data_IF_726647540561
#
_entry.id   IF_726647540561
#
_cell.length_a   1.000
_cell.length_b   1.000
_cell.length_c   1.000
_cell.angle_alpha   90.00
_cell.angle_beta   90.00
_cell.angle_gamma   90.00
#
_symmetry.space_group_name_H-M   'P 1'
#
loop_
_entity.id
_entity.type
_entity.pdbx_description
1 polymer ?
#
# COMPACT_ATOMS: atom_id res chain seq x y z
N UNK A 1 -0.58 -8.21 -7.72
CA UNK A 1 -1.00 -9.41 -8.98
C UNK A 1 0.50 -10.45 -9.29
N UNK A 2 -0.17 -11.54 -8.78
CA UNK A 2 0.55 -12.94 -9.55
C UNK A 2 1.22 -13.29 -10.69
N UNK A 3 2.29 -13.49 -10.94
CA UNK A 3 2.66 -14.43 -12.01
C UNK A 3 1.21 -15.18 -13.13
N UNK A 4 0.94 -15.03 -14.44
CA UNK A 4 0.22 -15.91 -14.41
C UNK A 4 0.64 -17.23 -14.98
N UNK A 5 1.64 -17.38 -15.06
CA UNK A 5 2.49 -18.39 -15.65
C UNK A 5 2.66 -19.29 -14.71
N UNK A 6 2.75 -18.72 -13.35
CA UNK A 6 3.35 -19.44 -11.88
C UNK A 6 1.59 -20.13 -11.74
N UNK A 7 0.90 -19.46 -11.98
CA UNK A 7 -0.73 -19.61 -11.23
C UNK A 7 -0.87 -21.14 -12.58
N UNK A 8 -0.77 -20.55 -13.99
CA UNK A 8 -0.87 -21.94 -14.92
C UNK A 8 -0.04 -23.21 -14.08
N UNK A 9 1.30 -22.55 -13.94
CA UNK A 9 1.97 -24.04 -13.81
C UNK A 9 1.77 -24.51 -12.61
N UNK A 10 0.91 -24.23 -11.07
CA UNK A 10 0.95 -24.47 -10.10
C UNK A 10 -0.20 -23.82 -9.32
N UNK A 11 -1.40 -24.09 -9.97
CA UNK A 11 -2.85 -23.87 -9.55
C UNK A 11 -3.54 -24.43 -8.72
N UNK A 12 -2.66 -25.53 -8.08
CA UNK A 12 -3.10 -26.19 -6.88
C UNK A 12 -2.81 -25.82 -5.53
N UNK A 13 -0.97 -24.72 -5.76
CA UNK A 13 -0.51 -23.91 -4.93
C UNK A 13 -1.11 -22.46 -4.65
N UNK A 14 -1.67 -22.22 -5.82
CA UNK A 14 -2.47 -21.18 -5.74
C UNK A 14 -3.86 -21.16 -5.06
N UNK A 15 -4.47 -22.00 -5.56
CA UNK A 15 -5.95 -22.73 -4.79
C UNK A 15 -5.82 -23.19 -3.63
N UNK A 16 -4.63 -23.82 -2.76
CA UNK A 16 -4.22 -23.67 -1.33
C UNK A 16 -4.12 -22.37 -1.20
N UNK A 17 -3.55 -21.08 -1.52
CA UNK A 17 -3.23 -20.15 -0.79
C UNK A 17 -3.92 -19.34 -0.26
N UNK A 18 -5.20 -19.75 -1.20
CA UNK A 18 -6.74 -18.92 -1.80
C UNK A 18 -7.68 -19.78 0.01
N UNK A 19 -6.97 -20.79 0.28
CA UNK A 19 -8.14 -21.57 1.29
C UNK A 19 -7.05 -20.95 2.87
N UNK A 20 -6.00 -20.60 2.47
CA UNK A 20 -5.14 -20.54 3.68
C UNK A 20 -5.53 -19.16 4.18
N UNK A 21 -5.96 -18.10 3.55
CA UNK A 21 -6.22 -16.90 3.50
C UNK A 21 -7.77 -16.64 3.68
N UNK A 22 -8.44 -18.10 3.99
CA UNK A 22 -10.10 -18.02 4.21
C UNK A 22 -10.85 -17.40 3.03
N UNK A 23 -10.00 -17.55 1.78
CA UNK A 23 -11.17 -16.78 0.56
C UNK A 23 -11.67 -17.66 -0.23
N UNK A 24 -12.23 -18.40 0.19
CA UNK A 24 -12.42 -20.13 -0.56
C UNK A 24 -13.65 -19.62 -2.11
N UNK A 25 -14.33 -17.96 -1.65
CA UNK A 25 -14.86 -17.44 -2.98
C UNK A 25 -14.57 -17.16 -4.21
N UNK A 26 -12.89 -17.04 -4.16
CA UNK A 26 -12.16 -16.57 -4.83
C UNK A 26 -11.55 -17.78 -5.76
N UNK A 27 -11.67 -19.24 -5.16
CA UNK A 27 -11.08 -20.32 -5.56
C UNK A 27 -11.58 -20.73 -7.47
N UNK A 28 -12.71 -20.35 -7.90
CA UNK A 28 -13.20 -20.64 -9.26
C UNK A 28 -12.11 -19.55 -9.81
N UNK A 29 -11.90 -18.43 -9.84
CA UNK A 29 -11.12 -17.29 -10.08
C UNK A 29 -9.97 -17.96 -11.40
N UNK A 30 -9.14 -18.91 -10.18
CA UNK A 30 -7.88 -20.09 -10.72
C UNK A 30 -8.21 -20.48 -12.51
N UNK A 31 -9.38 -21.23 -12.20
CA UNK A 31 -9.72 -22.23 -13.19
C UNK A 31 -10.32 -20.99 -14.47
N UNK A 32 -10.99 -20.27 -14.33
CA UNK A 32 -11.77 -19.34 -14.97
C UNK A 32 -10.37 -18.71 -15.86
N UNK A 33 -9.21 -17.93 -15.44
CA UNK A 33 -7.93 -17.76 -15.55
C UNK A 33 -7.23 -18.38 -16.65
N UNK A 34 -6.92 -19.61 -16.14
CA UNK A 34 -6.67 -20.80 -17.21
C UNK A 34 -7.63 -20.92 -18.06
N UNK A 35 -8.64 -21.32 -18.30
CA UNK A 35 -9.79 -21.06 -19.34
C UNK A 35 -9.20 -20.02 -20.13
N UNK A 36 -9.49 -18.66 -20.26
CA UNK A 36 -9.47 -17.24 -20.45
C UNK A 36 -7.98 -17.22 -21.29
N UNK A 37 -7.09 -17.57 -20.82
CA UNK A 37 -5.59 -17.97 -21.42
C UNK A 37 -5.63 -18.65 -22.21
N UNK A 38 -6.21 -19.75 -22.07
CA UNK A 38 -6.30 -20.75 -23.40
C UNK A 38 -7.16 -20.25 -24.36
N UNK A 39 -8.20 -19.72 -23.87
CA UNK A 39 -9.18 -19.07 -24.99
C UNK A 39 -8.37 -17.99 -25.79
N UNK A 40 -7.56 -16.88 -25.21
CA UNK A 40 -6.65 -15.73 -25.88
C UNK A 40 -5.57 -15.89 -26.33
N UNK A 41 -4.85 -17.11 -26.06
CA UNK A 41 -3.89 -17.91 -26.61
C UNK A 41 -4.06 -18.55 -28.36
N UNK A 42 -5.50 -19.12 -28.35
CA UNK A 42 -6.27 -19.71 -29.76
C UNK A 42 -6.38 -18.46 -30.56
N UNK A 43 -7.21 -17.26 -29.84
CA UNK A 43 -7.43 -16.32 -30.63
C UNK A 43 -6.09 -15.01 -31.19
N UNK A 44 -5.16 -15.40 -30.64
CA UNK A 44 -3.88 -14.84 -30.73
C UNK A 44 -3.07 -15.66 -31.97
N UNK A 45 -3.36 -16.45 -31.91
CA UNK A 45 -2.91 -17.91 -32.89
C UNK A 45 -3.81 -17.72 -34.07
N UNK A 46 -5.23 -17.66 -34.18
CA UNK A 46 -5.98 -17.35 -35.47
C UNK A 46 -5.74 -16.14 -36.13
N UNK A 47 -5.35 -14.96 -35.57
CA UNK A 47 -5.02 -13.43 -35.50
C UNK A 47 -3.93 -13.62 -36.38
N UNK A 48 -2.60 -14.51 -35.87
CA UNK A 48 -1.49 -14.34 -36.24
C UNK A 48 -1.36 -15.17 -38.01
N UNK A 49 -2.58 -16.15 -37.82
CA UNK A 49 -2.53 -16.78 -39.30
C UNK A 49 -2.94 -16.19 -40.01
N UNK A 50 -4.26 -15.44 -40.05
CA UNK A 50 -4.94 -14.17 -40.73
C UNK A 50 -3.90 -13.31 -40.73
N UNK A 51 -3.14 -12.65 -40.13
CA UNK A 51 -2.49 -11.44 -40.66
C UNK A 51 -1.12 -12.30 -41.74
N UNK A 52 -1.06 -12.89 -41.39
CA UNK A 52 0.25 -13.75 -42.48
C UNK A 52 -0.34 -13.98 -43.72
N UNK A 53 -1.34 -14.68 -43.91
CA UNK A 53 -2.55 -14.67 -45.22
C UNK A 53 -2.52 -13.45 -45.70
N UNK A 54 -2.98 -12.30 -45.04
CA UNK A 54 -3.41 -10.99 -45.44
C UNK A 54 -2.20 -10.36 -46.06
N UNK A 55 -1.39 -10.57 -45.55
CA UNK A 55 0.27 -9.80 -45.30
C UNK A 55 0.64 -10.19 -47.62
N UNK A 56 0.34 -11.64 -47.40
CA UNK A 56 0.62 -12.36 -48.62
C UNK A 56 -0.74 -11.98 -49.33
N UNK A 57 -1.58 -11.88 -49.21
CA UNK A 57 -2.44 -11.70 -50.32
C UNK A 57 -2.30 -9.78 -51.18
N UNK A 58 -1.76 -8.95 -50.30
CA UNK A 58 -1.49 -7.86 -50.43
C UNK A 58 -0.31 -7.70 -51.34
N UNK A 59 0.71 -8.77 -50.84
CA UNK A 59 1.97 -8.77 -51.89
C UNK A 59 1.04 -8.68 -53.40
N UNK A 60 0.50 -10.06 -53.42
CA UNK A 60 0.22 -10.58 -54.78
C UNK A 60 -0.71 -9.52 -55.53
N UNK A 61 -1.12 -8.67 -54.97
CA UNK A 61 -2.14 -7.26 -55.52
C UNK A 61 -1.12 -6.49 -56.08
N UNK A 62 -0.02 -6.05 -55.60
CA UNK A 62 1.25 -5.42 -56.38
C UNK A 62 1.98 -6.05 -57.28
N UNK A 63 1.99 -7.82 -57.54
CA UNK A 63 2.74 -8.19 -58.42
C UNK A 63 1.39 -8.59 -59.97
N UNK A 64 -0.17 -8.84 -59.46
CA UNK A 64 -1.40 -8.48 -60.56
C UNK A 64 -1.34 -7.49 -61.09
N UNK A 65 -1.25 -6.20 -60.72
CA UNK A 65 -1.19 -5.19 -60.75
C UNK A 65 0.03 -4.37 -62.23
N UNK A 66 1.27 -5.03 -61.91
CA UNK A 66 2.01 -4.80 -62.09
C UNK A 66 2.06 -5.75 -63.54
N UNK A 67 1.74 -7.16 -63.96
CA UNK A 67 1.16 -8.41 -64.83
C UNK A 67 -0.07 -7.36 -65.77
N UNK A 68 -0.86 -6.26 -65.37
CA UNK A 68 -1.88 -5.63 -66.09
C UNK A 68 -3.14 -6.82 -65.68
N UNK A 69 -3.33 -7.20 -64.58
CA UNK A 69 -4.21 -8.24 -64.25
C UNK A 69 -5.28 -7.76 -63.31
N UNK A 70 -6.03 -7.00 -63.88
CA UNK A 70 -6.76 -5.62 -63.01
C UNK A 70 -7.78 -6.49 -62.32
N UNK A 71 -8.19 -7.18 -63.15
CA UNK A 71 -10.10 -8.04 -62.70
C UNK A 71 -9.39 -9.01 -61.25
N UNK A 72 -8.15 -10.11 -61.03
CA UNK A 72 -7.80 -10.86 -60.48
C UNK A 72 -7.10 -9.90 -59.18
N UNK A 73 -7.03 -9.07 -59.81
CA UNK A 73 -6.15 -7.83 -58.47
C UNK A 73 -7.13 -7.05 -57.78
N UNK A 74 -8.39 -7.02 -58.45
CA UNK A 74 -9.82 -6.98 -57.66
C UNK A 74 -10.43 -8.11 -56.69
N UNK A 75 -10.21 -8.87 -56.77
CA UNK A 75 -11.22 -10.71 -56.66
C UNK A 75 -9.75 -10.34 -55.42
N UNK A 76 -8.24 -10.01 -55.16
CA UNK A 76 -7.84 -10.33 -54.35
C UNK A 76 -7.74 -9.18 -53.79
N UNK A 77 -8.28 -7.76 -53.83
CA UNK A 77 -8.58 -6.93 -52.86
C UNK A 77 -9.65 -7.10 -51.99
N UNK A 78 -10.48 -8.04 -52.20
CA UNK A 78 -12.10 -8.44 -52.06
C UNK A 78 -11.12 -9.21 -50.65
N UNK A 79 -10.85 -9.96 -50.70
CA UNK A 79 -10.03 -11.30 -49.59
C UNK A 79 -9.20 -10.46 -48.79
N UNK A 80 -8.32 -9.58 -49.41
CA UNK A 80 -7.85 -8.67 -48.11
C UNK A 80 -8.75 -7.72 -47.40
N UNK A 81 -9.77 -7.51 -47.94
CA UNK A 81 -10.79 -6.12 -47.22
C UNK A 81 -11.55 -7.46 -46.12
N UNK A 82 -11.62 -8.91 -46.44
CA UNK A 82 -12.58 -9.72 -45.69
C UNK A 82 -11.64 -9.87 -44.83
N UNK A 83 -9.84 -10.63 -44.78
CA UNK A 83 -9.33 -10.45 -43.63
C UNK A 83 -8.50 -9.82 -42.83
N UNK A 84 -9.22 -8.46 -44.05
CA UNK A 84 -8.68 -7.52 -42.38
C UNK A 84 -10.21 -7.03 -41.27
N UNK A 85 -11.21 -7.34 -42.19
CA UNK A 85 -12.34 -7.23 -40.86
C UNK A 85 -12.40 -7.86 -40.10
N UNK A 86 -12.18 -9.67 -40.29
CA UNK A 86 -12.02 -10.35 -39.80
C UNK A 86 -10.49 -10.66 -38.70
N UNK A 87 -9.28 -9.94 -38.78
CA UNK A 87 -8.83 -9.71 -38.27
C UNK A 87 -8.97 -8.62 -37.33
N UNK A 88 -9.57 -7.78 -37.19
CA UNK A 88 -9.80 -6.60 -36.50
C UNK A 88 -10.93 -7.02 -35.85
N UNK A 89 -12.00 -7.98 -36.09
CA UNK A 89 -12.95 -8.68 -35.20
C UNK A 89 -12.28 -9.66 -33.98
N UNK A 90 -11.04 -10.19 -34.49
CA UNK A 90 -9.72 -10.93 -33.53
C UNK A 90 -9.59 -9.88 -32.48
N UNK A 91 -8.63 -9.01 -33.34
CA UNK A 91 -8.07 -7.87 -31.81
C UNK A 91 -8.84 -7.38 -30.90
N UNK A 92 -10.11 -7.30 -31.34
CA UNK A 92 -11.28 -7.01 -30.32
C UNK A 92 -11.46 -7.90 -29.53
N UNK A 93 -11.81 -9.35 -29.97
CA UNK A 93 -11.81 -10.61 -28.70
C UNK A 93 -10.79 -10.46 -27.86
N UNK A 94 -9.38 -10.45 -28.57
CA UNK A 94 -8.26 -10.54 -28.26
C UNK A 94 -8.22 -9.42 -26.80
N UNK A 95 -8.32 -7.96 -27.25
CA UNK A 95 -8.45 -7.50 -25.83
C UNK A 95 -9.43 -7.85 -25.09
N UNK A 96 -10.41 -8.03 -25.09
CA UNK A 96 -11.99 -8.14 -24.39
C UNK A 96 -11.25 -9.51 -23.36
N UNK A 97 -11.12 -10.35 -24.08
CA UNK A 97 -9.92 -11.63 -22.77
C UNK A 97 -9.07 -11.07 -22.47
N UNK A 98 -8.18 -10.42 -22.68
CA UNK A 98 -6.79 -9.63 -21.63
C UNK A 98 -7.19 -9.01 -20.67
N UNK A 99 -8.72 -7.90 -20.52
CA UNK A 99 -9.54 -7.69 -20.05
C UNK A 99 -9.47 -8.26 -18.75
N UNK A 100 -10.26 -9.26 -19.33
CA UNK A 100 -11.55 -10.39 -18.45
C UNK A 100 -10.59 -11.27 -17.66
N UNK A 101 -9.37 -11.65 -18.33
CA UNK A 101 -8.06 -12.07 -17.57
C UNK A 101 -7.48 -11.12 -16.84
N UNK A 102 -6.82 -9.92 -16.69
CA UNK A 102 -6.53 -9.05 -15.92
C UNK A 102 -7.93 -8.51 -15.09
N UNK A 103 -8.44 -8.39 -15.31
CA UNK A 103 -9.59 -8.26 -13.54
C UNK A 103 -9.86 -9.31 -12.91
N UNK A 104 -9.97 -10.65 -13.35
CA UNK A 104 -9.62 -12.05 -12.66
C UNK A 104 -8.34 -12.02 -11.88
N UNK A 105 -7.07 -11.66 -12.37
CA UNK A 105 -6.00 -11.82 -11.96
C UNK A 105 -5.85 -10.81 -10.80
N UNK A 106 -6.14 -9.70 -10.50
CA UNK A 106 -6.47 -8.60 -10.21
C UNK A 106 -6.96 -8.57 -8.55
N UNK A 107 -7.93 -9.70 -8.63
CA UNK A 107 -9.01 -10.63 -7.30
C UNK A 107 -8.17 -11.37 -6.84
N UNK A 108 -6.84 -12.22 -7.13
CA UNK A 108 -6.83 -13.31 -7.06
C UNK A 108 -5.55 -12.86 -6.24
N UNK A 109 -5.69 -13.44 -4.69
CA UNK A 109 -4.22 -12.85 -3.53
C UNK A 109 -2.75 -13.22 -4.08
N UNK A 110 -2.24 -12.62 -3.82
CA UNK A 110 -0.73 -13.04 -3.88
C UNK A 110 -0.40 -14.05 -2.62
N UNK A 111 0.74 -14.47 -2.99
CA UNK A 111 1.12 -15.71 -2.30
C UNK A 111 1.89 -15.14 -1.17
N UNK A 112 1.25 -16.08 -0.13
CA UNK A 112 2.20 -15.70 1.13
C UNK A 112 3.46 -16.38 1.55
N UNK A 113 4.09 -16.12 2.13
CA UNK A 113 5.28 -16.04 2.64
C UNK A 113 5.27 -17.51 3.21
N UNK A 114 6.10 -18.65 2.96
CA UNK A 114 5.84 -20.07 4.17
C UNK A 114 5.65 -19.78 5.26
N UNK A 115 6.66 -18.57 6.04
CA UNK A 115 6.82 -18.58 7.77
C UNK A 115 5.53 -17.77 8.14
N UNK A 116 4.41 -17.26 7.24
CA UNK A 116 3.18 -16.69 7.65
C UNK A 116 2.63 -17.75 8.51
N UNK A 117 2.30 -17.42 9.79
CA UNK A 117 0.85 -18.43 10.73
C UNK A 117 -0.30 -18.48 10.10
N UNK A 118 -0.58 -19.44 9.91
CA UNK A 118 -2.09 -20.09 9.59
C UNK A 118 -3.10 -19.18 10.30
N UNK A 119 -4.26 -18.35 10.61
CA UNK A 119 -5.06 -17.82 11.10
C UNK A 119 -6.38 -17.14 10.42
N UNK A 120 -7.69 -16.85 11.12
CA UNK A 120 -8.70 -16.70 10.23
C UNK A 120 -8.95 -14.52 10.38
N UNK A 121 -8.33 -14.44 11.08
CA UNK A 121 -8.24 -12.56 11.55
C UNK A 121 -6.92 -12.59 12.55
N UNK A 122 -7.53 -11.42 12.96
CA UNK A 122 -6.57 -10.27 13.71
C UNK A 122 -5.86 -10.99 15.04
N UNK A 123 -7.42 -11.58 15.59
CA UNK A 123 -7.07 -12.07 16.73
C UNK A 123 -6.20 -13.33 17.08
N UNK A 124 -6.02 -14.00 15.68
CA UNK A 124 -4.55 -15.18 15.65
C UNK A 124 -3.41 -14.47 15.52
N UNK A 125 -3.11 -13.43 15.09
CA UNK A 125 -2.00 -12.61 14.92
C UNK A 125 -0.91 -13.18 16.24
N UNK A 126 0.39 -13.19 15.53
CA UNK A 126 1.46 -13.88 16.67
C UNK A 126 2.12 -12.70 16.97
N UNK A 127 2.55 -12.56 18.32
CA UNK A 127 3.38 -12.09 19.34
C UNK A 127 5.14 -12.43 18.96
N UNK A 128 5.54 -11.56 18.39
CA UNK A 128 6.65 -12.09 18.36
C UNK A 128 7.93 -11.33 19.29
N UNK A 129 7.54 -10.29 19.48
CA UNK A 129 9.04 -9.89 20.70
C UNK A 129 8.10 -8.63 20.84
N UNK A 130 8.70 -8.20 22.06
CA UNK A 130 8.20 -6.91 22.95
C UNK A 130 9.37 -6.42 23.31
N UNK A 131 9.55 -5.07 23.39
CA UNK A 131 10.20 -3.79 23.47
C UNK A 131 9.99 -2.80 24.49
N UNK A 132 10.83 -2.57 25.69
CA UNK A 132 10.22 -1.84 27.09
C UNK A 132 9.85 -2.48 27.86
N UNK A 133 9.54 -1.82 29.31
CA UNK A 133 8.58 -2.38 30.11
C UNK A 133 7.45 -1.70 30.25
N UNK A 134 6.19 -2.48 30.07
CA UNK A 134 4.85 -1.57 30.22
C UNK A 134 4.62 -1.27 31.65
N UNK A 135 4.70 0.24 31.41
CA UNK A 135 4.23 0.40 33.57
C UNK A 135 3.16 0.55 33.51
N UNK A 136 2.51 0.78 34.03
CA UNK A 136 0.97 1.47 34.67
C UNK A 136 1.47 2.23 35.83
N UNK A 137 0.74 3.66 35.75
CA UNK A 137 1.53 4.18 37.03
C UNK A 137 0.07 4.21 38.05
N UNK A 138 0.61 4.87 39.08
CA UNK A 138 -0.21 4.61 40.37
C UNK A 138 -1.32 5.43 40.20
N UNK A 139 -1.53 6.55 39.49
CA UNK A 139 -2.86 7.55 39.70
C UNK A 139 -3.57 6.99 37.94
N UNK A 140 -4.97 7.67 38.06
CA UNK A 140 -5.51 7.57 36.47
C UNK A 140 -5.22 8.15 35.94
N UNK A 141 -4.95 7.52 34.07
CA UNK A 141 -4.53 8.07 33.29
C UNK A 141 -5.68 8.84 32.24
N UNK A 142 -6.27 10.23 31.95
CA UNK A 142 -7.45 10.46 31.19
C UNK A 142 -7.54 9.87 30.12
N UNK A 143 -8.99 10.32 29.09
CA UNK A 143 -8.72 9.83 27.56
C UNK A 143 -7.86 10.88 27.09
N UNK A 144 -7.38 10.09 26.11
CA UNK A 144 -6.62 10.64 25.00
C UNK A 144 -6.76 12.52 24.84
N UNK A 145 -8.12 12.79 24.57
CA UNK A 145 -8.78 14.14 24.13
C UNK A 145 -9.05 14.58 25.30
N UNK A 146 -9.29 13.83 26.35
CA UNK A 146 -9.59 14.98 27.83
C UNK A 146 -8.21 15.48 28.04
N UNK A 147 -6.99 14.73 27.96
CA UNK A 147 -5.63 15.62 28.05
C UNK A 147 -5.21 16.44 27.53
N UNK A 148 -5.77 16.17 26.36
CA UNK A 148 -5.35 17.14 24.94
C UNK A 148 -6.11 18.68 25.75
N UNK A 149 -7.14 18.62 25.96
CA UNK A 149 -8.41 19.41 26.12
C UNK A 149 -7.65 20.58 27.71
N UNK A 150 -6.94 19.35 28.47
CA UNK A 150 -6.83 20.09 29.78
C UNK A 150 -5.27 21.02 29.49
N UNK A 151 -4.80 20.54 28.38
CA UNK A 151 -3.61 21.36 28.06
C UNK A 151 -3.77 22.53 26.52
N UNK A 152 -5.39 22.67 26.65
CA UNK A 152 -5.70 23.70 25.79
C UNK A 152 -5.44 23.19 23.96
N UNK A 153 -5.22 22.00 23.87
CA UNK A 153 -4.62 21.31 22.64
C UNK A 153 -5.32 21.03 21.43
N UNK A 154 -6.75 20.61 21.64
CA UNK A 154 -7.57 20.35 20.88
C UNK A 154 -9.15 21.12 20.57
N UNK A 155 -9.25 20.95 19.18
CA UNK A 155 -10.76 21.77 19.37
C UNK A 155 -11.54 20.78 18.32
N UNK A 156 -12.30 19.88 19.07
CA UNK A 156 -13.31 18.77 18.02
C UNK A 156 -14.78 19.41 17.87
N UNK A 157 -14.66 20.50 18.58
CA UNK A 157 -16.50 20.93 18.40
C UNK A 157 -16.23 21.91 16.85
N UNK A 158 -15.37 22.82 16.99
CA UNK A 158 -15.01 23.69 15.82
C UNK A 158 -14.76 22.60 14.63
N UNK A 159 -13.91 21.73 14.86
CA UNK A 159 -13.78 20.60 13.48
C UNK A 159 -15.12 20.04 12.71
N UNK A 160 -15.96 19.46 14.18
CA UNK A 160 -17.44 19.29 13.68
C UNK A 160 -17.81 19.99 12.69
N UNK A 161 -17.93 21.61 13.16
CA UNK A 161 -18.60 22.61 12.38
C UNK A 161 -18.01 22.78 10.93
N UNK A 162 -17.20 22.72 10.69
CA UNK A 162 -16.23 22.93 9.68
C UNK A 162 -16.01 21.79 8.49
N UNK A 163 -15.87 20.47 9.23
CA UNK A 163 -15.41 19.69 8.22
C UNK A 163 -16.30 18.17 8.65
N UNK A 164 -17.02 18.29 9.72
CA UNK A 164 -17.78 17.01 10.39
C UNK A 164 -17.06 16.04 11.53
N UNK A 165 -17.64 15.01 11.89
CA UNK A 165 -16.84 14.12 12.65
C UNK A 165 -15.76 13.54 11.64
N UNK A 166 -14.41 13.03 12.58
CA UNK A 166 -13.60 12.58 12.43
C UNK A 166 -12.70 13.66 11.80
N UNK A 167 -12.36 14.54 12.36
CA UNK A 167 -11.60 15.55 12.23
C UNK A 167 -11.56 16.15 13.73
N UNK A 168 -10.42 17.29 13.38
CA UNK A 168 -9.90 17.95 14.52
C UNK A 168 -8.61 19.08 14.28
N UNK A 169 -9.25 19.93 15.20
CA UNK A 169 -8.12 20.89 15.16
C UNK A 169 -7.01 20.93 16.37
N UNK A 170 -5.71 20.67 16.48
CA UNK A 170 -4.65 21.07 16.88
C UNK A 170 -4.53 22.34 17.20
N UNK A 171 -3.92 22.80 18.74
CA UNK A 171 -3.95 24.37 18.96
C UNK A 171 -2.25 24.37 20.04
N UNK A 172 -1.67 25.16 20.22
CA UNK A 172 -0.34 25.43 21.15
C UNK A 172 0.55 24.28 20.91
N UNK A 173 0.66 23.80 22.30
CA UNK A 173 2.14 22.94 22.35
C UNK A 173 1.66 21.10 22.04
N UNK A 174 0.44 20.77 22.14
CA UNK A 174 0.32 19.74 21.15
C UNK A 174 0.22 19.52 19.88
N UNK A 175 -0.09 20.85 18.99
CA UNK A 175 0.17 21.42 17.43
C UNK A 175 1.74 21.13 17.31
N UNK A 176 2.27 21.82 18.23
CA UNK A 176 3.79 22.07 18.07
C UNK A 176 4.04 20.50 18.33
N UNK A 177 3.64 19.76 19.34
CA UNK A 177 4.55 18.27 19.53
C UNK A 177 4.34 17.23 18.30
N UNK A 178 2.73 17.51 17.68
CA UNK A 178 2.63 16.84 16.79
C UNK A 178 3.12 16.95 15.37
N UNK A 179 3.63 18.16 15.21
CA UNK A 179 4.84 18.66 13.74
C UNK A 179 6.18 18.00 14.61
N UNK A 180 6.46 18.55 15.89
CA UNK A 180 7.76 18.34 16.05
C UNK A 180 8.13 16.34 15.90
N UNK A 181 7.19 15.57 16.12
CA UNK A 181 7.21 14.23 15.91
C UNK A 181 7.55 13.80 14.53
N UNK A 182 6.85 14.50 13.58
CA UNK A 182 7.07 14.35 12.35
C UNK A 182 8.29 14.85 11.41
N UNK A 183 9.08 15.95 12.21
CA UNK A 183 9.87 16.62 11.95
C UNK A 183 11.18 15.42 12.26
N UNK A 184 11.02 14.94 13.90
CA UNK A 184 11.66 14.01 13.97
C UNK A 184 12.20 12.76 13.77
N UNK A 185 10.89 12.22 13.40
CA UNK A 185 10.70 11.07 12.97
C UNK A 185 11.33 11.03 10.94
N UNK A 186 11.24 12.16 9.84
CA UNK A 186 11.58 12.80 9.13
C UNK A 186 13.35 12.32 9.72
N UNK A 187 14.12 13.30 9.74
CA UNK A 187 15.45 13.43 10.08
C UNK A 187 15.98 12.06 10.72
N UNK A 188 15.13 11.12 11.87
CA UNK A 188 15.53 9.83 12.03
C UNK A 188 15.55 9.10 10.98
N UNK A 189 15.12 9.17 9.36
CA UNK A 189 15.05 8.18 8.72
C UNK A 189 16.24 8.51 7.67
N UNK A 190 16.46 10.38 7.87
CA UNK A 190 17.12 10.58 6.98
C UNK A 190 18.87 9.76 7.39
N UNK A 191 18.93 10.39 8.76
CA UNK A 191 19.82 9.57 9.15
C UNK A 191 20.22 8.11 9.36
N UNK A 192 19.85 7.31 8.66
CA UNK A 192 19.25 6.02 8.34
C UNK A 192 19.66 5.73 6.93
N UNK A 193 20.12 6.53 6.26
CA UNK A 193 20.61 6.87 4.94
C UNK A 193 18.75 6.40 4.15
N UNK A 194 18.11 7.18 4.05
CA UNK A 194 16.43 7.04 3.45
C UNK A 194 16.35 8.51 2.80
N UNK A 195 16.62 8.79 1.50
CA UNK A 195 15.90 9.72 0.87
C UNK A 195 14.48 10.03 1.04
N UNK A 196 14.75 11.02 1.84
CA UNK A 196 13.49 12.10 2.40
C UNK A 196 12.51 13.06 0.42
N UNK A 197 11.00 12.50 -0.11
CA UNK A 197 10.53 12.82 -1.10
C UNK A 197 9.20 13.45 -0.32
N UNK A 198 8.98 14.32 -0.86
CA UNK A 198 7.47 14.88 -0.93
C UNK A 198 6.67 14.76 -2.29
N UNK A 199 5.89 13.76 -2.06
CA UNK A 199 5.53 13.42 -3.10
C UNK A 199 3.96 13.64 -3.43
N UNK A 200 3.44 13.74 -5.13
CA UNK A 200 2.07 14.43 -5.49
C UNK A 200 1.03 13.48 -4.07
N UNK A 201 -0.11 14.55 -3.75
CA UNK A 201 -1.15 13.95 -2.83
C UNK A 201 -2.68 13.73 -3.52
N UNK A 202 -2.56 13.38 -4.52
CA UNK A 202 -3.30 13.44 -5.32
C UNK A 202 -2.93 12.43 -6.53
N UNK A 203 -3.21 11.38 -6.79
CA UNK A 203 -2.74 10.02 -7.77
C UNK A 203 -3.99 9.41 -8.28
N UNK A 204 -3.52 9.31 -10.23
CA UNK A 204 -4.54 8.63 -10.82
C UNK A 204 -5.05 7.16 -10.76
N UNK A 205 -5.99 6.85 -11.06
CA UNK A 205 -7.12 5.67 -11.05
C UNK A 205 -5.89 4.34 -11.06
N UNK A 206 -5.01 4.68 -12.65
CA UNK A 206 -4.04 3.54 -12.78
C UNK A 206 -3.16 3.78 -11.65
N UNK A 207 -2.70 4.65 -10.68
CA UNK A 207 -1.91 4.24 -9.74
C UNK A 207 -2.61 3.69 -8.53
N UNK A 208 -3.91 4.05 -8.46
CA UNK A 208 -4.60 3.42 -6.78
C UNK A 208 -4.71 2.05 -7.43
N UNK A 209 -4.87 1.27 -8.31
CA UNK A 209 -5.33 0.10 -8.79
C UNK A 209 -3.93 -0.73 -8.72
N UNK A 210 -2.83 -0.20 -9.11
CA UNK A 210 -1.93 -1.04 -8.91
C UNK A 210 -1.11 -0.81 -7.54
N UNK A 211 -1.22 -0.10 -6.56
CA UNK A 211 -0.98 -0.45 -5.34
C UNK A 211 -1.58 -0.76 -4.29
N UNK A 212 -3.46 -1.13 -4.42
CA UNK A 212 -4.33 -1.40 -3.77
C UNK A 212 -5.04 -2.62 -4.33
N UNK A 213 -6.16 -3.18 -3.60
CA UNK A 213 -7.15 -3.72 -3.95
C UNK A 213 -8.39 -3.14 -4.28
N UNK A 214 -9.18 -3.47 -5.26
CA UNK A 214 -10.39 -3.24 -5.39
C UNK A 214 -11.46 -2.70 -4.57
N UNK A 215 -11.40 -3.65 -3.37
CA UNK A 215 -12.36 -3.09 -1.87
C UNK A 215 -11.46 -2.18 -1.25
N UNK A 216 -9.87 -2.15 -0.88
CA UNK A 216 -9.45 -1.25 -0.24
C UNK A 216 -10.16 0.40 -1.20
N UNK A 217 -9.91 0.39 -2.37
CA UNK A 217 -10.04 1.22 -3.07
C UNK A 217 -11.45 1.95 -2.64
N UNK A 218 -12.06 1.63 -2.86
CA UNK A 218 -14.21 1.48 -2.48
C UNK A 218 -14.40 1.81 -0.96
N UNK A 219 -13.85 1.53 0.17
CA UNK A 219 -13.71 1.50 1.34
C UNK A 219 -12.76 2.69 1.79
N UNK A 220 -12.08 2.99 0.93
CA UNK A 220 -10.76 3.73 1.59
C UNK A 220 -10.53 5.43 0.97
N UNK A 221 -10.56 5.17 -0.74
CA UNK A 221 -10.20 6.65 -1.53
C UNK A 221 -11.34 7.35 -1.17
N UNK A 222 -10.66 8.82 -1.07
CA UNK A 222 -11.57 9.58 -1.77
C UNK A 222 -11.51 9.49 -3.72
N UNK A 223 -12.21 10.24 -4.07
CA UNK A 223 -12.13 10.56 -5.71
C UNK A 223 -12.50 12.02 -5.64
N UNK A 224 -11.72 12.88 -6.88
CA UNK A 224 -12.06 14.29 -6.95
C UNK A 224 -13.19 13.98 -8.25
N UNK A 225 -14.33 14.75 -7.59
CA UNK A 225 -15.69 14.60 -8.91
C UNK A 225 -14.88 15.48 -10.46
N UNK A 226 -15.29 14.59 -11.11
CA UNK A 226 -15.01 15.22 -12.65
C UNK A 226 -13.71 15.01 -13.57
N UNK A 227 -12.97 14.28 -11.78
CA UNK A 227 -11.26 14.05 -12.33
C UNK A 227 -10.97 12.81 -11.97
N UNK A 228 -10.07 12.55 -13.06
CA UNK A 228 -9.29 10.93 -12.79
C UNK A 228 -7.80 11.22 -11.46
N UNK A 229 -8.57 11.79 -10.28
CA UNK A 229 -7.28 12.05 -9.60
C UNK A 229 -8.29 11.43 -8.30
N UNK A 230 -7.68 10.53 -7.04
CA UNK A 230 -8.05 10.51 -5.60
C UNK A 230 -7.52 10.64 -4.70
N UNK A 231 -7.35 11.44 -3.76
CA UNK A 231 -6.59 11.91 -2.44
C UNK A 231 -5.98 10.26 -1.91
N UNK A 232 -4.73 10.38 -1.79
CA UNK A 232 -3.87 9.69 -1.23
C UNK A 232 -4.18 9.12 0.21
N UNK A 233 -4.33 7.56 0.52
CA UNK A 233 -4.39 7.49 1.69
C UNK A 233 -2.86 7.23 2.67
N UNK A 234 -1.83 7.14 1.77
CA UNK A 234 -0.73 6.79 2.50
C UNK A 234 0.22 7.54 1.27
N UNK A 235 1.05 8.10 1.88
CA UNK A 235 2.65 8.14 1.19
C UNK A 235 3.00 6.90 -0.25
N UNK A 236 2.95 5.81 0.45
CA UNK A 236 3.04 5.09 0.15
C UNK A 236 2.57 4.52 -1.61
N UNK A 237 1.34 5.24 -2.02
CA UNK A 237 0.44 5.22 -3.52
C UNK A 237 1.51 5.54 -3.64
N UNK A 238 1.63 7.29 -3.97
CA UNK A 238 2.46 8.15 -4.59
C UNK A 238 3.88 7.51 -4.92
N UNK A 239 4.99 7.25 -3.53
CA UNK A 239 6.30 6.45 -3.99
C UNK A 239 6.20 5.55 -4.96
N UNK A 240 5.51 4.64 -4.88
CA UNK A 240 5.64 3.51 -5.81
C UNK A 240 5.10 4.14 -6.80
N UNK A 241 3.93 5.02 -6.86
CA UNK A 241 3.20 5.21 -8.32
C UNK A 241 4.65 5.98 -9.05
N UNK A 242 5.69 6.81 -8.14
CA UNK A 242 6.86 7.01 -8.98
C UNK A 242 7.44 6.28 -10.30
N UNK A 243 7.42 5.07 -9.66
CA UNK A 243 8.04 4.01 -10.46
C UNK A 243 7.52 3.16 -11.84
N UNK A 244 5.89 4.00 -11.95
CA UNK A 244 5.30 3.72 -13.08
C UNK A 244 5.72 3.38 -14.98
N UNK A 245 5.84 2.25 -14.94
CA UNK A 245 6.09 2.14 -16.46
C UNK A 245 7.88 2.03 -16.53
N UNK A 246 8.73 2.07 -15.35
CA UNK A 246 10.21 2.05 -15.53
C UNK A 246 10.97 0.85 -15.54
N UNK A 247 11.68 0.83 -16.07
CA UNK A 247 12.92 -0.20 -16.51
C UNK A 247 14.05 0.27 -15.22
N UNK A 248 14.64 0.20 -14.10
CA UNK A 248 15.46 -0.02 -13.36
C UNK A 248 16.77 -0.53 -13.54
N UNK A 249 18.34 0.23 -13.23
CA UNK A 249 19.30 -0.46 -13.30
C UNK A 249 19.43 -1.16 -12.26
N UNK A 250 19.45 -2.64 -12.01
CA UNK A 250 19.78 -3.38 -10.73
C UNK A 250 20.72 -2.45 -10.13
N UNK A 251 21.89 -2.25 -10.43
CA UNK A 251 23.07 -1.40 -9.69
C UNK A 251 22.54 0.15 -9.22
N UNK A 252 21.43 0.65 -9.00
CA UNK A 252 20.87 1.42 -8.28
C UNK A 252 20.13 0.92 -7.23
N UNK A 253 19.72 -0.26 -7.05
CA UNK A 253 18.81 -1.10 -6.05
C UNK A 253 19.56 -1.24 -5.19
N UNK A 254 19.10 -0.96 -3.34
CA UNK A 254 17.61 -0.71 -3.36
C UNK A 254 17.25 0.92 -3.41
N UNK A 255 16.33 1.63 -3.59
CA UNK A 255 15.73 2.73 -3.40
C UNK A 255 15.17 2.96 -2.57
N UNK A 256 15.88 3.21 -1.21
CA UNK A 256 15.33 3.64 0.32
C UNK A 256 14.46 5.04 0.14
N UNK A 257 13.35 5.20 0.30
CA UNK A 257 12.94 6.34 0.31
C UNK A 257 12.12 6.47 1.32
N UNK A 258 11.83 7.79 2.30
CA UNK A 258 11.05 8.18 2.99
C UNK A 258 10.08 9.20 2.90
N UNK A 259 9.29 9.50 3.25
CA UNK A 259 8.29 10.40 2.61
C UNK A 259 7.12 10.58 3.23
N UNK A 260 7.18 12.19 3.56
CA UNK A 260 5.59 12.52 4.26
C UNK A 260 4.55 13.16 4.37
N UNK A 261 3.22 12.86 4.29
CA UNK A 261 2.29 13.22 3.57
C UNK A 261 0.82 13.08 4.47
N UNK A 262 -0.11 14.28 3.75
CA UNK A 262 -1.02 14.14 4.55
C UNK A 262 -1.82 12.99 3.90
N UNK A 263 -2.34 11.94 4.99
CA UNK A 263 -3.88 10.88 4.51
C UNK A 263 -4.91 11.33 4.43
N UNK A 264 -5.75 10.60 3.61
CA UNK A 264 -7.33 10.57 3.53
C UNK A 264 -7.98 9.56 3.21
N UNK A 265 -8.61 8.96 4.48
CA UNK A 265 -9.66 8.08 4.73
C UNK A 265 -11.11 7.91 4.92
N UNK A 266 -12.03 7.15 3.90
CA UNK A 266 -13.61 7.39 4.17
C UNK A 266 -13.62 6.31 5.61
N UNK A 267 -12.50 5.92 6.00
CA UNK A 267 -12.80 5.06 7.31
C UNK A 267 -14.46 4.22 7.30
N UNK A 268 -14.79 3.73 6.43
CA UNK A 268 -16.21 3.50 6.11
C UNK A 268 -16.19 1.90 6.95
N UNK A 269 -17.01 1.42 7.78
CA UNK A 269 -17.34 0.23 8.55
C UNK A 269 -16.63 0.14 10.09
N UNK A 270 -16.22 1.26 10.57
CA UNK A 270 -15.36 1.94 11.81
C UNK A 270 -16.56 2.01 12.45
N UNK A 271 -16.58 1.18 13.77
CA UNK A 271 -17.67 1.40 14.47
C UNK A 271 -17.05 0.98 16.03
N UNK A 272 -16.87 1.75 17.00
CA UNK A 272 -16.17 1.57 18.38
C UNK A 272 -16.20 2.58 19.27
N UNK A 273 -16.49 2.46 20.77
CA UNK A 273 -15.77 3.40 21.55
C UNK A 273 -14.13 4.01 21.77
N UNK A 274 -13.56 3.15 21.28
CA UNK A 274 -11.99 3.70 21.29
C UNK A 274 -11.79 3.95 20.12
N UNK A 275 -12.54 3.56 19.08
CA UNK A 275 -12.51 4.74 17.74
C UNK A 275 -12.91 6.21 17.84
N UNK A 276 -13.10 6.94 19.08
CA UNK A 276 -13.86 8.00 19.42
C UNK A 276 -12.18 8.96 19.81
N UNK A 277 -12.25 10.36 19.28
CA UNK A 277 -11.30 11.57 19.30
C UNK A 277 -10.22 11.63 17.94
N UNK A 278 -9.17 11.15 17.95
CA UNK A 278 -7.84 10.85 17.24
C UNK A 278 -7.66 9.44 16.34
N UNK A 279 -8.05 8.52 17.23
CA UNK A 279 -7.65 7.61 17.10
C UNK A 279 -7.76 6.77 15.47
N UNK A 280 -9.07 6.99 14.97
CA UNK A 280 -9.53 7.10 13.83
C UNK A 280 -10.51 7.79 13.50
N UNK A 281 -9.87 8.63 12.14
CA UNK A 281 -9.84 10.08 11.68
C UNK A 281 -9.72 10.35 9.82
N UNK A 282 -10.56 10.68 9.38
CA UNK A 282 -10.49 10.86 7.90
C UNK A 282 -9.51 11.66 7.07
N UNK A 283 -8.49 12.53 8.27
CA UNK A 283 -7.66 13.21 7.70
C UNK A 283 -6.58 13.08 9.05
N UNK A 284 -5.55 12.62 8.26
CA UNK A 284 -4.05 12.61 9.25
C UNK A 284 -3.35 12.74 8.49
N UNK A 285 -1.98 12.81 8.88
CA UNK A 285 -0.12 13.04 8.61
C UNK A 285 0.73 11.82 8.98
N UNK A 286 1.33 11.74 8.40
CA UNK A 286 2.26 10.63 7.94
C UNK A 286 3.48 10.42 7.78
N UNK A 287 4.49 9.78 8.32
CA UNK A 287 6.16 10.09 7.85
C UNK A 287 5.52 8.10 7.21
N UNK A 288 6.35 7.81 6.25
CA UNK A 288 6.29 6.60 5.98
C UNK A 288 8.01 5.87 5.07
N UNK A 289 7.83 4.81 5.29
CA UNK A 289 9.05 4.03 4.70
C UNK A 289 8.64 2.90 3.37
N UNK A 290 9.64 3.47 2.64
CA UNK A 290 9.35 2.64 0.92
C UNK A 290 10.62 2.27 0.78
N UNK A 291 10.89 0.93 0.26
CA UNK A 291 11.99 0.16 -0.11
C UNK A 291 11.34 -0.44 -1.49
N UNK A 292 12.30 0.08 -2.56
CA UNK A 292 12.22 -0.76 -3.76
C UNK A 292 13.42 -1.92 -4.58
N UNK A 293 13.67 -3.18 -4.08
CA UNK A 293 14.49 -3.56 -3.72
C UNK A 293 14.31 -4.93 -4.95
N UNK A 294 15.48 -6.08 -5.08
CA UNK A 294 15.97 -6.89 -5.45
C UNK A 294 15.02 -8.04 -4.54
N UNK A 295 14.17 -8.98 -5.22
CA UNK A 295 13.49 -10.05 -4.85
C UNK A 295 14.65 -10.75 -3.66
N UNK A 296 15.46 -11.57 -3.45
CA UNK A 296 16.34 -11.97 -2.63
C UNK A 296 16.38 -10.68 -1.30
N UNK A 297 16.85 -9.80 -1.52
CA UNK A 297 16.98 -8.61 -0.67
C UNK A 297 15.53 -8.17 0.28
N UNK A 298 14.56 -8.69 -0.13
CA UNK A 298 13.21 -8.12 0.56
C UNK A 298 13.15 -8.73 1.50
N UNK A 299 13.67 -9.76 2.20
CA UNK A 299 13.40 -10.42 3.74
C UNK A 299 13.80 -9.52 4.46
N UNK A 300 15.40 -9.03 4.22
CA UNK A 300 16.69 -8.32 5.39
C UNK A 300 15.88 -7.29 5.07
N UNK A 301 15.29 -6.62 3.67
CA UNK A 301 14.67 -5.17 4.19
C UNK A 301 13.47 -4.87 5.03
N UNK A 302 12.34 -6.12 5.04
CA UNK A 302 11.58 -6.38 5.94
C UNK A 302 11.86 -6.05 7.52
N UNK A 303 12.89 -6.97 7.59
CA UNK A 303 13.03 -6.96 8.98
C UNK A 303 13.53 -5.38 9.30
N UNK A 304 14.46 -4.79 8.66
CA UNK A 304 15.08 -3.35 9.03
C UNK A 304 13.79 -2.51 9.37
N UNK A 305 12.56 -2.46 8.23
CA UNK A 305 11.86 -1.27 8.12
C UNK A 305 10.77 -1.33 9.67
N UNK A 306 10.30 -2.64 10.07
CA UNK A 306 9.72 -2.70 11.33
C UNK A 306 11.01 -2.56 12.46
N UNK A 307 11.71 -2.92 12.62
CA UNK A 307 12.85 -2.23 13.38
C UNK A 307 12.82 -0.79 13.43
N UNK A 308 12.87 -0.08 12.18
CA UNK A 308 13.40 1.31 12.35
C UNK A 308 12.09 1.68 13.01
N UNK A 309 10.77 1.74 12.95
CA UNK A 309 9.65 1.42 13.97
C UNK A 309 9.85 1.85 15.62
N UNK A 310 10.36 0.64 15.64
CA UNK A 310 10.73 0.03 17.09
C UNK A 310 11.94 0.94 17.90
N UNK A 311 12.58 0.92 16.99
CA UNK A 311 13.71 1.94 17.72
C UNK A 311 12.68 3.60 17.94
N UNK A 312 12.59 4.21 16.66
CA UNK A 312 12.08 5.35 16.43
C UNK A 312 10.98 5.43 18.12
N UNK A 313 10.40 4.61 18.46
CA UNK A 313 9.24 4.38 19.56
C UNK A 313 9.89 4.47 20.65
N UNK A 314 11.30 3.64 20.86
CA UNK A 314 12.03 3.66 21.82
C UNK A 314 12.66 4.99 22.20
N UNK A 315 13.18 5.58 21.34
CA UNK A 315 13.75 7.09 21.66
C UNK A 315 12.80 7.81 22.24
N UNK A 316 11.66 7.71 22.28
CA UNK A 316 10.56 8.28 23.14
C UNK A 316 10.24 7.94 24.31
N UNK A 317 10.79 6.54 24.64
CA UNK A 317 10.50 6.16 25.87
C UNK A 317 9.06 5.77 25.75
N UNK A 318 8.18 5.08 24.44
CA UNK A 318 7.13 4.29 24.63
C UNK A 318 7.12 3.05 24.51
N UNK A 319 7.47 2.02 25.30
CA UNK A 319 7.47 0.31 25.15
C UNK A 319 6.57 -0.10 23.74
N UNK A 320 6.89 -1.27 23.47
CA UNK A 320 6.38 -1.66 21.73
C UNK A 320 6.22 -2.80 21.93
N UNK A 321 5.19 -3.93 21.05
CA UNK A 321 5.53 -4.77 20.90
C UNK A 321 5.30 -5.12 19.42
N UNK A 322 5.65 -6.30 18.83
CA UNK A 322 5.63 -6.61 17.16
C UNK A 322 4.69 -7.77 17.12
N UNK A 323 3.83 -7.79 16.09
CA UNK A 323 3.09 -9.13 15.70
C UNK A 323 2.71 -9.68 14.47
N UNK A 324 3.34 -10.58 14.09
CA UNK A 324 3.40 -10.95 12.69
C UNK A 324 1.78 -11.58 12.50
N UNK A 325 1.30 -11.13 11.63
CA UNK A 325 -0.21 -11.02 10.82
C UNK A 325 -0.28 -12.07 10.28
N UNK A 326 -1.02 -13.06 10.66
CA UNK A 326 -1.47 -14.34 10.09
C UNK A 326 -2.55 -14.34 8.67
N UNK A 327 -2.53 -15.68 8.21
CA UNK A 327 -3.08 -15.24 7.00
C UNK A 327 -4.21 -14.68 6.66
N UNK A 328 -5.25 -14.87 7.05
CA UNK A 328 -6.47 -13.94 7.02
C UNK A 328 -6.76 -12.75 7.06
N UNK A 329 -5.51 -12.05 8.09
CA UNK A 329 -5.16 -10.39 8.54
C UNK A 329 -4.63 -10.07 7.32
N UNK A 330 -3.94 -10.38 6.57
CA UNK A 330 -3.28 -10.01 5.67
C UNK A 330 -4.07 -9.81 4.51
N UNK A 331 -4.10 -8.41 3.82
CA UNK A 331 -4.74 -8.00 2.45
C UNK A 331 -3.63 -8.72 1.26
N UNK A 332 -4.81 -8.76 0.26
CA UNK A 332 -4.28 -9.35 -0.89
C UNK A 332 -2.94 -9.60 -1.48
N UNK A 333 -2.37 -7.94 -1.85
CA UNK A 333 -1.15 -7.82 -2.14
C UNK A 333 -0.07 -8.44 -1.20
N UNK A 334 -0.19 -8.37 0.04
CA UNK A 334 0.83 -8.60 0.83
C UNK A 334 1.39 -10.00 0.75
N UNK A 335 2.26 -10.64 0.48
CA UNK A 335 2.94 -12.12 1.09
C UNK A 335 3.59 -11.68 2.62
N UNK A 336 3.90 -11.19 3.15
CA UNK A 336 3.99 -10.79 4.89
C UNK A 336 4.03 -9.28 5.71
N UNK A 337 3.52 -9.34 6.81
CA UNK A 337 2.97 -8.50 7.50
C UNK A 337 3.84 -8.45 8.88
N UNK A 338 4.07 -7.23 9.28
CA UNK A 338 4.27 -7.12 10.92
C UNK A 338 3.39 -5.95 11.46
N UNK A 339 3.15 -6.32 12.38
CA UNK A 339 2.24 -4.76 12.96
C UNK A 339 3.32 -4.80 14.09
N UNK A 340 3.59 -2.90 14.62
CA UNK A 340 3.70 -2.46 15.38
C UNK A 340 2.74 -2.07 16.74
N UNK A 341 2.48 -2.55 17.62
CA UNK A 341 1.89 -1.85 18.61
C UNK A 341 2.61 -1.10 20.10
N UNK A 342 2.02 -0.43 20.34
CA UNK A 342 2.72 0.65 21.27
C UNK A 342 1.94 0.43 22.52
N UNK A 343 2.23 -0.03 23.99
CA UNK A 343 1.48 0.36 24.93
C UNK A 343 0.37 0.89 25.54
N UNK A 344 -0.49 1.23 25.97
CA UNK A 344 -1.54 1.61 26.68
C UNK A 344 -1.36 1.88 28.02
N UNK A 345 -0.68 2.15 29.00
CA UNK A 345 -1.10 2.25 30.56
C UNK A 345 -2.69 2.37 30.75
N UNK A 346 -3.51 3.27 30.40
CA UNK A 346 -4.93 3.39 30.43
C UNK A 346 -5.66 2.46 30.17
N UNK A 347 -5.39 1.72 28.98
CA UNK A 347 -6.43 0.50 28.66
C UNK A 347 -5.33 -0.81 29.01
N UNK A 348 -4.21 -0.78 29.79
CA UNK A 348 -3.25 -1.77 29.93
C UNK A 348 -3.58 -2.87 28.45
N UNK A 349 -3.11 -2.06 27.76
CA UNK A 349 -2.74 -3.36 26.19
C UNK A 349 -2.10 -2.55 24.96
N UNK A 350 -1.73 -3.19 24.05
CA UNK A 350 -0.86 -2.87 23.03
C UNK A 350 -2.09 -2.08 21.89
N UNK A 351 -1.49 -1.76 21.12
CA UNK A 351 -2.51 -1.04 19.91
C UNK A 351 -1.37 -0.85 19.05
N UNK A 352 -2.11 -1.07 17.75
CA UNK A 352 -1.55 -0.90 16.57
C UNK A 352 -1.39 0.56 16.41
N UNK A 353 0.37 0.95 15.77
CA UNK A 353 0.53 2.41 15.80
C UNK A 353 1.37 2.17 14.27
N UNK A 354 1.84 1.06 13.68
CA UNK A 354 2.27 0.81 12.27
C UNK A 354 2.49 -0.22 11.79
N UNK A 355 2.15 -0.41 10.52
CA UNK A 355 2.25 -1.59 9.49
C UNK A 355 3.27 -1.90 8.80
N UNK A 356 4.17 -3.06 9.09
CA UNK A 356 5.00 -3.17 8.21
C UNK A 356 4.66 -4.41 7.37
N UNK A 357 4.77 -4.17 5.31
CA UNK A 357 4.14 -4.92 4.48
C UNK A 357 5.32 -5.23 3.60
N UNK A 358 5.31 -6.56 3.55
CA UNK A 358 6.15 -7.18 2.40
C UNK A 358 5.34 -6.80 1.08
N UNK A 359 5.09 -6.66 -0.29
CA UNK A 359 4.46 -6.75 -0.62
C UNK A 359 5.06 -7.76 -2.45
N UNK A 360 5.93 -8.28 -2.03
CA UNK A 360 6.84 -9.04 -3.24
C UNK A 360 6.74 -8.20 -4.69
N UNK A 361 6.41 -8.95 -5.72
CA UNK A 361 6.46 -8.33 -6.73
C UNK A 361 5.00 -7.85 -7.41
N UNK A 362 3.81 -8.11 -6.19
CA UNK A 362 2.70 -7.69 -6.56
C UNK A 362 2.25 -6.26 -7.13
N UNK A 363 2.78 -5.23 -6.59
CA UNK A 363 2.32 -4.19 -7.08
C UNK A 363 3.38 -3.50 -8.12
N UNK A 364 4.45 -3.60 -8.44
CA UNK A 364 5.14 -4.10 -9.35
C UNK A 364 5.10 -4.84 -10.33
N UNK A 365 4.13 -5.62 -10.66
CA UNK A 365 3.57 -6.12 -11.91
C UNK A 365 2.27 -5.41 -12.08
N UNK A 366 1.75 -4.59 -11.66
CA UNK A 366 0.45 -4.27 -12.09
C UNK A 366 1.06 -2.65 -12.27
N UNK A 367 1.92 -2.03 -11.83
CA UNK A 367 2.28 -0.85 -11.91
C UNK A 367 3.53 -0.81 -13.37
N UNK A 368 4.17 -2.00 -13.74
CA UNK A 368 4.98 -2.11 -14.68
C UNK A 368 6.55 -2.21 -14.42
N UNK A 369 6.81 -1.97 -13.18
CA UNK A 369 8.01 -1.99 -12.18
C UNK A 369 8.98 -2.83 -12.51
N UNK A 370 9.87 -2.77 -13.79
CA UNK A 370 10.94 -3.33 -13.94
C UNK A 370 12.67 -3.07 -13.53
N UNK A 371 13.00 -4.33 -13.52
CA UNK A 371 14.53 -4.42 -13.58
C UNK A 371 15.16 -4.76 -14.43
N UNK A 372 16.65 -4.25 -15.13
CA UNK A 372 17.55 -4.66 -16.50
C UNK A 372 18.17 -5.29 -14.94
N UNK A 373 18.49 -6.71 -14.89
CA UNK A 373 19.01 -7.83 -14.40
C UNK A 373 20.11 -8.23 -15.50
N UNK A 374 21.41 -8.99 -14.95
CA UNK A 374 22.38 -9.58 -15.79
C UNK A 374 21.73 -10.81 -16.20
N UNK A 375 20.71 -11.25 -15.85
CA UNK A 375 19.94 -12.79 -16.29
C UNK A 375 18.80 -12.12 -17.36
N UNK A 376 18.88 -11.24 -17.55
CA UNK A 376 17.29 -10.95 -17.93
C UNK A 376 16.54 -9.27 -16.92
N UNK A 377 15.13 -9.12 -17.76
CA UNK A 377 14.34 -8.45 -16.92
C UNK A 377 13.68 -9.10 -15.81
N UNK A 378 13.54 -8.76 -14.26
CA UNK A 378 12.44 -8.97 -13.48
C UNK A 378 11.34 -7.68 -12.80
N UNK A 379 10.61 -8.42 -11.91
CA UNK A 379 9.75 -7.28 -11.54
C UNK A 379 10.15 -6.75 -10.44
N UNK A 380 10.67 -5.61 -9.73
CA UNK A 380 11.50 -5.51 -8.43
C UNK A 380 10.19 -5.83 -7.16
N UNK A 381 10.72 -6.19 -6.09
CA UNK A 381 10.18 -6.15 -5.30
C UNK A 381 9.64 -4.85 -4.28
N UNK A 382 8.80 -4.48 -3.68
CA UNK A 382 8.34 -3.10 -2.88
C UNK A 382 7.85 -3.88 -1.55
N UNK A 383 8.18 -2.60 -0.60
CA UNK A 383 8.17 -2.48 0.82
C UNK A 383 7.89 -1.84 1.48
N UNK A 384 6.58 -1.43 2.42
CA UNK A 384 6.38 -0.21 2.75
C UNK A 384 6.59 -0.24 4.46
N UNK A 385 6.53 0.80 5.31
CA UNK A 385 6.46 0.72 6.74
C UNK A 385 5.88 2.39 7.23
N UNK A 386 5.34 2.30 8.25
CA UNK A 386 4.37 3.53 8.94
C UNK A 386 6.14 4.21 9.93
N UNK A 387 6.76 5.17 9.24
CA UNK A 387 7.69 5.56 10.44
C UNK A 387 7.04 6.08 11.76
N UNK A 388 5.79 6.44 11.49
CA UNK A 388 5.30 7.54 12.50
C UNK A 388 3.73 8.00 11.67
N UNK A 389 2.09 7.89 12.53
CA UNK A 389 1.32 8.43 12.42
C UNK A 389 0.64 9.27 13.78
N UNK A 390 1.35 10.27 13.45
CA UNK A 390 0.85 10.87 14.79
C UNK A 390 -0.20 10.98 15.71
N UNK A 391 -1.61 10.68 15.28
CA UNK A 391 -2.83 10.41 16.12
C UNK A 391 -2.53 9.70 16.79
N UNK A 392 -2.16 8.30 15.97
CA UNK A 392 -2.03 7.10 17.03
C UNK A 392 -0.72 7.05 18.22
N UNK A 393 0.28 7.95 17.30
CA UNK A 393 1.56 8.20 18.20
C UNK A 393 1.00 8.97 19.15
N UNK A 394 0.29 10.20 19.24
CA UNK A 394 -0.05 11.21 20.32
C UNK A 394 -0.95 10.40 21.03
N UNK A 395 -1.99 9.23 21.09
CA UNK A 395 -2.30 8.91 22.16
C UNK A 395 -1.01 7.93 22.97
N UNK A 396 -0.47 6.95 22.64
CA UNK A 396 0.43 6.63 23.17
C UNK A 396 1.72 7.51 23.83
N UNK A 397 2.06 8.77 23.22
CA UNK A 397 3.09 9.59 23.63
C UNK A 397 2.54 10.00 25.12
N UNK A 398 1.46 10.78 25.15
CA UNK A 398 0.36 11.63 26.16
C UNK A 398 0.60 10.26 26.93
N UNK A 399 -0.05 9.17 27.27
CA UNK A 399 -0.44 8.02 28.07
C UNK A 399 0.60 7.97 28.90
N UNK A 400 2.25 7.28 28.00
CA UNK A 400 3.50 6.87 28.61
C UNK A 400 4.28 8.09 28.81
N UNK A 401 3.82 9.53 28.55
CA UNK A 401 5.09 10.43 28.97
C UNK A 401 3.94 11.64 30.39
N UNK A 402 2.81 11.07 30.51
CA UNK A 402 1.82 11.82 31.49
C UNK A 402 2.46 11.82 33.10
N UNK A 403 2.87 12.91 33.58
CA UNK A 403 2.72 12.83 35.05
C UNK A 403 1.66 13.13 36.00
N UNK A 404 1.87 12.73 37.16
CA UNK A 404 0.40 12.52 38.02
C UNK A 404 -0.26 14.18 38.42
N UNK A 405 0.56 14.86 37.87
CA UNK A 405 0.36 16.88 37.79
C UNK A 405 -0.55 17.44 36.59
N UNK A 406 -0.87 16.08 35.55
CA UNK A 406 -0.68 16.18 34.58
C UNK A 406 -0.03 16.70 33.50
N UNK A 407 1.01 16.99 33.23
CA UNK A 407 2.21 17.71 32.55
C UNK A 407 2.46 16.48 31.79
N UNK A 408 2.97 16.89 30.77
CA UNK A 408 3.60 15.59 29.77
C UNK A 408 5.08 15.83 29.73
N UNK A 409 5.91 14.97 30.34
CA UNK A 409 7.58 14.60 29.74
C UNK A 409 7.73 15.05 28.01
N UNK A 410 8.60 15.63 27.68
CA UNK A 410 9.38 15.63 26.67
C UNK A 410 10.55 14.81 26.08
N UNK A 411 10.54 13.71 26.15
CA UNK A 411 12.31 13.00 26.21
C UNK A 411 13.19 13.43 25.26
N UNK A 412 13.83 13.52 25.69
CA UNK A 412 15.46 14.10 25.22
C UNK A 412 15.54 14.11 23.61
N UNK A 413 15.16 13.34 22.53
CA UNK A 413 15.21 12.75 21.66
C UNK A 413 14.13 14.08 20.70
N UNK A 414 13.29 14.97 21.16
CA UNK A 414 12.08 15.80 21.11
C UNK A 414 12.45 17.10 21.29
N UNK A 415 13.34 17.54 22.24
CA UNK A 415 13.51 18.79 23.24
C UNK A 415 13.90 19.78 22.06
N UNK A 416 15.00 19.46 21.45
CA UNK A 416 15.21 20.41 20.30
C UNK A 416 14.29 20.92 19.17
N UNK A 417 13.42 20.31 18.84
CA UNK A 417 11.97 20.07 17.90
C UNK A 417 11.12 21.08 18.58
N UNK A 418 11.24 20.93 20.77
CA UNK A 418 10.12 21.65 21.13
C UNK A 418 10.79 22.83 21.76
N UNK A 419 11.55 23.32 21.21
CA UNK A 419 12.20 24.65 21.50
C UNK A 419 12.62 24.47 22.58
N UNK A 420 13.75 22.94 23.02
CA UNK A 420 14.05 23.40 24.20
C UNK A 420 13.43 22.36 25.45
N UNK A 421 11.96 22.61 25.30
CA UNK A 421 11.04 22.63 26.51
C UNK A 421 11.05 21.26 26.59
N UNK A 422 11.14 20.89 27.96
CA UNK A 422 11.38 19.74 29.24
C UNK A 422 9.46 18.79 29.17
N UNK A 423 8.90 20.02 29.48
CA UNK A 423 7.35 19.73 29.87
C UNK A 423 6.52 20.37 28.76
N UNK A 424 5.55 19.53 29.25
CA UNK A 424 3.86 20.28 28.40
C UNK A 424 3.07 20.74 29.92
N UNK A 425 2.96 21.92 30.06
CA UNK A 425 1.92 22.16 31.15
C UNK A 425 0.43 23.03 30.58
N UNK A 426 -0.44 22.90 31.52
CA UNK A 426 -1.48 23.91 31.00
C UNK A 426 -0.95 24.87 31.04
N UNK A 427 -1.77 25.75 30.25
CA UNK A 427 -1.58 27.18 30.30
C UNK A 427 -1.75 27.80 31.76
N UNK A 428 -1.48 28.79 32.50
CA UNK A 428 -1.44 29.59 33.17
C UNK A 428 -2.93 29.98 32.82
N UNK A 429 -3.96 29.85 33.75
CA UNK A 429 -4.85 30.51 33.69
C UNK A 429 -5.03 32.05 34.46
#
# INVERSE_FOLDING_TARGET
>A
MIDIKFLKENPEIVKQNIKNKFQDRKLPLVDEVIELDRESRAIQTEANAVRATRNKLSKQIGALMGQGKREEAEAVKTQVTEATANLSALETKEAELAEEIKKRMMVIPNIIDPSVPIGKDDSENVEVQKYGEPLVPDFEIPYHTEIMESLDGIDLDSARKVAGNGFYYLTGDIARLHSSILTYARDFMIDRGFTYCIPPFMIRSEVVTGVMSFDEMSSMMYKIEGEDLYLIGTSEHSMIGKFIDTINDEEKLPYTLTSYSPCFRKEKGAHGIEERGVYRIHQFEKQEMIVICKPEESPMWFDKLWQNTVDLFRTLDIPVRTLECCSGDLADLKVKSVDVEAWSPRQKKYFEVGSCSNLGDAQARRLRIRVNGKDGKYFAHTLNNTVVAPPRMLIAFLENNMNADGSINIPEALRGYMGGKTKIEAPCK
#
